data_IF_035090945107
#
_entry.id   IF_035090945107
#
_cell.length_a   1.000
_cell.length_b   1.000
_cell.length_c   1.000
_cell.angle_alpha   90.00
_cell.angle_beta   90.00
_cell.angle_gamma   90.00
#
_symmetry.space_group_name_H-M   'P 1'
#
loop_
_entity.id
_entity.type
_entity.pdbx_description
1 polymer ?
#
# COMPACT_ATOMS: atom_id res chain seq x y z
N UNK A 1 26.60 60.23 -30.75
CA UNK A 1 26.85 59.58 -29.54
C UNK A 1 27.31 60.05 -28.71
N UNK A 2 27.11 60.31 -27.46
CA UNK A 2 27.92 61.24 -26.08
C UNK A 2 29.03 59.71 -25.61
N UNK A 3 29.90 60.19 -25.23
CA UNK A 3 31.40 59.10 -25.30
C UNK A 3 31.47 59.15 -23.46
N UNK A 4 30.03 59.78 -22.44
CA UNK A 4 30.72 59.66 -21.30
C UNK A 4 30.61 58.73 -20.53
N UNK A 5 29.57 57.68 -21.34
CA UNK A 5 29.35 56.05 -20.23
C UNK A 5 30.44 55.46 -21.15
N UNK A 6 31.23 55.00 -19.97
CA UNK A 6 32.62 54.19 -20.79
C UNK A 6 32.87 53.58 -19.56
N UNK A 7 33.20 51.90 -19.78
CA UNK A 7 33.91 50.86 -18.70
C UNK A 7 34.99 51.41 -18.27
N UNK A 8 35.43 50.87 -16.97
CA UNK A 8 36.82 51.36 -16.19
C UNK A 8 37.38 49.90 -16.75
N UNK A 9 38.40 50.00 -17.36
CA UNK A 9 39.49 49.43 -17.76
C UNK A 9 40.95 49.17 -16.48
N UNK A 10 40.93 50.69 -16.04
CA UNK A 10 42.20 50.72 -14.91
C UNK A 10 41.42 50.63 -13.52
N UNK A 11 41.32 49.91 -12.35
CA UNK A 11 40.88 50.34 -11.60
C UNK A 11 41.46 51.37 -10.46
N UNK A 12 41.07 52.13 -9.06
CA UNK A 12 41.38 52.99 -8.66
C UNK A 12 42.48 52.34 -7.86
N UNK A 13 44.04 52.83 -7.51
CA UNK A 13 44.83 51.75 -6.91
C UNK A 13 44.67 52.74 -5.40
N UNK A 14 44.96 52.06 -4.56
CA UNK A 14 45.05 52.55 -3.00
C UNK A 14 46.22 53.59 -2.48
N UNK A 15 46.26 54.26 -2.42
CA UNK A 15 47.02 55.45 -1.89
C UNK A 15 46.69 55.54 -0.33
N UNK A 16 47.20 56.30 0.55
CA UNK A 16 46.80 56.99 1.61
C UNK A 16 46.16 58.24 1.64
N UNK A 17 44.91 57.92 1.55
CA UNK A 17 44.08 59.07 1.35
C UNK A 17 43.69 60.02 2.63
N UNK A 18 43.95 61.50 2.46
CA UNK A 18 43.83 62.06 3.44
C UNK A 18 42.51 62.18 4.38
N UNK A 19 42.83 61.55 5.89
CA UNK A 19 40.90 60.82 6.61
C UNK A 19 40.94 62.46 6.98
N UNK A 20 39.67 62.85 6.87
CA UNK A 20 39.77 64.03 7.25
C UNK A 20 39.16 63.84 9.21
N UNK A 21 38.77 64.56 9.79
CA UNK A 21 37.96 64.95 10.96
C UNK A 21 37.19 64.12 11.11
N UNK A 22 36.13 63.85 9.98
CA UNK A 22 34.88 63.35 10.26
C UNK A 22 34.92 61.98 10.51
N UNK A 23 34.21 61.62 10.95
CA UNK A 23 34.10 59.59 11.58
C UNK A 23 32.63 59.59 11.04
N UNK A 24 32.24 58.27 10.62
CA UNK A 24 31.57 57.51 10.18
C UNK A 24 30.98 56.73 10.94
N UNK A 25 29.56 56.48 11.35
CA UNK A 25 28.68 55.57 12.46
C UNK A 25 29.67 53.73 12.37
N UNK A 26 30.07 53.66 11.55
CA UNK A 26 31.05 52.30 11.16
C UNK A 26 32.28 52.16 12.41
N UNK A 27 32.92 53.49 12.69
CA UNK A 27 34.21 53.71 12.93
C UNK A 27 33.84 54.18 14.81
N UNK A 28 33.35 54.08 15.18
CA UNK A 28 32.47 54.04 16.48
C UNK A 28 33.20 52.78 17.09
N UNK A 29 33.70 52.91 18.07
CA UNK A 29 34.31 52.00 19.12
C UNK A 29 33.28 50.76 18.95
N UNK A 30 34.05 49.41 18.17
CA UNK A 30 33.19 48.13 18.03
C UNK A 30 34.06 47.33 18.48
N UNK A 31 33.90 45.98 19.22
CA UNK A 31 34.03 44.86 19.13
C UNK A 31 36.16 44.99 19.67
N UNK A 32 36.19 45.76 20.49
CA UNK A 32 37.51 46.47 20.89
C UNK A 32 38.64 45.38 21.45
N UNK A 33 37.49 44.10 22.14
CA UNK A 33 38.44 42.91 22.51
C UNK A 33 38.69 42.18 21.53
N UNK A 34 40.03 41.34 21.05
CA UNK A 34 40.13 40.39 20.26
C UNK A 34 39.98 38.82 21.39
N UNK A 35 39.03 37.92 20.71
CA UNK A 35 39.09 36.72 21.15
C UNK A 35 39.89 35.48 21.11
N UNK A 36 40.98 35.69 21.63
CA UNK A 36 42.05 34.38 22.04
C UNK A 36 41.29 33.40 21.89
N UNK A 37 41.99 32.00 21.04
CA UNK A 37 41.46 30.82 21.34
C UNK A 37 41.90 30.35 22.34
N UNK A 38 41.31 29.44 23.41
CA UNK A 38 41.40 28.19 24.39
C UNK A 38 41.76 27.19 24.18
N UNK A 39 42.75 27.17 24.95
CA UNK A 39 43.00 24.89 25.35
C UNK A 39 41.88 24.45 24.61
N UNK A 40 41.34 23.25 24.00
CA UNK A 40 40.41 22.37 23.74
C UNK A 40 39.80 23.38 22.39
N UNK A 41 39.96 24.70 22.19
CA UNK A 41 39.57 25.23 20.60
C UNK A 41 40.40 24.54 19.53
N UNK A 42 41.71 23.94 19.54
CA UNK A 42 42.58 23.51 18.22
C UNK A 42 43.36 25.00 18.43
N UNK A 43 44.16 24.83 17.25
CA UNK A 43 45.05 25.31 17.02
C UNK A 43 46.50 25.89 18.30
N UNK A 44 47.30 26.95 17.79
CA UNK A 44 48.15 27.57 18.87
C UNK A 44 47.88 27.07 20.71
N UNK A 45 46.67 27.34 20.99
CA UNK A 45 46.80 27.33 22.19
C UNK A 45 47.00 25.26 22.74
N UNK A 46 46.71 24.74 21.86
CA UNK A 46 46.66 23.09 21.93
C UNK A 46 48.09 22.74 21.41
N UNK A 47 48.92 22.66 22.48
CA UNK A 47 50.71 22.62 22.83
C UNK A 47 51.03 21.02 22.49
N UNK A 48 49.63 20.29 21.74
CA UNK A 48 49.72 18.54 22.32
C UNK A 48 49.90 18.09 20.54
N UNK A 49 51.35 17.81 20.15
CA UNK A 49 50.95 17.37 18.83
C UNK A 49 49.48 15.98 18.67
N UNK A 50 48.93 16.28 17.61
CA UNK A 50 47.86 15.52 17.03
C UNK A 50 48.34 14.39 15.65
N UNK A 51 47.99 13.51 15.65
CA UNK A 51 48.00 12.76 14.39
C UNK A 51 47.18 12.91 13.72
N UNK A 52 46.78 14.03 13.27
CA UNK A 52 45.80 14.30 12.09
C UNK A 52 45.21 13.44 11.01
N UNK A 53 46.35 12.67 10.95
CA UNK A 53 45.76 11.24 9.68
C UNK A 53 45.16 10.28 10.40
N UNK A 54 45.49 9.85 11.48
CA UNK A 54 44.85 8.88 11.83
C UNK A 54 43.42 9.63 12.39
N UNK A 55 43.22 10.56 12.82
CA UNK A 55 41.59 11.04 13.40
C UNK A 55 41.11 11.13 11.98
N UNK A 56 41.24 12.04 11.17
CA UNK A 56 40.52 11.47 9.59
C UNK A 56 40.19 10.39 9.43
N UNK A 57 41.14 9.46 9.28
CA UNK A 57 41.12 8.21 8.72
C UNK A 57 40.09 7.43 9.50
N UNK A 58 39.90 7.80 10.91
CA UNK A 58 38.90 7.26 11.58
C UNK A 58 37.50 7.77 11.60
N UNK A 59 37.13 9.72 11.57
CA UNK A 59 36.35 10.23 11.43
C UNK A 59 35.74 9.42 10.32
N UNK A 60 36.56 9.30 9.02
CA UNK A 60 36.05 8.67 7.55
C UNK A 60 35.27 7.39 7.51
N UNK A 61 36.11 6.67 8.34
CA UNK A 61 35.27 5.35 8.25
C UNK A 61 33.87 5.41 9.55
N UNK A 62 33.79 6.21 10.30
CA UNK A 62 32.66 6.09 11.05
C UNK A 62 31.36 7.20 10.09
N UNK A 63 31.82 7.77 9.63
CA UNK A 63 31.21 8.25 8.21
C UNK A 63 30.86 7.27 6.95
N UNK A 64 31.38 6.50 6.95
CA UNK A 64 31.41 5.23 5.92
C UNK A 64 30.26 4.76 6.43
N UNK A 65 30.45 4.20 7.77
CA UNK A 65 29.48 3.09 8.14
C UNK A 65 28.55 3.63 8.33
N UNK A 66 28.05 5.05 8.64
CA UNK A 66 27.09 5.59 8.98
C UNK A 66 25.93 5.39 7.77
N UNK A 67 26.48 6.02 6.33
CA UNK A 67 26.44 5.96 5.24
C UNK A 67 25.68 4.45 4.86
N UNK A 68 26.40 3.55 4.94
CA UNK A 68 26.23 2.22 4.49
C UNK A 68 25.09 1.13 5.37
N UNK A 69 24.46 2.09 6.52
CA UNK A 69 23.47 1.26 6.88
C UNK A 69 23.72 1.00 8.50
N UNK A 70 25.41 0.39 8.39
CA UNK A 70 25.80 -0.51 9.47
C UNK A 70 26.02 0.28 11.03
N UNK A 71 25.25 -0.02 11.97
CA UNK A 71 25.53 0.21 12.90
C UNK A 71 26.62 0.01 13.64
N UNK A 72 27.71 0.34 13.89
CA UNK A 72 28.53 0.22 14.94
C UNK A 72 28.35 0.67 15.86
N UNK A 73 27.93 -0.71 17.08
CA UNK A 73 26.85 -0.47 18.12
C UNK A 73 28.29 -0.39 19.48
N UNK A 74 29.32 0.58 19.50
CA UNK A 74 30.59 0.86 20.55
C UNK A 74 30.50 2.63 21.07
N UNK A 75 30.51 2.79 21.64
CA UNK A 75 30.18 4.12 23.07
C UNK A 75 31.93 4.66 22.28
N UNK A 76 31.44 6.43 22.42
CA UNK A 76 30.62 7.18 23.37
C UNK A 76 31.22 8.32 23.35
N UNK A 77 29.88 9.76 23.76
CA UNK A 77 29.69 10.94 24.09
C UNK A 77 31.10 11.91 22.79
N UNK A 78 30.37 12.65 22.15
CA UNK A 78 30.76 14.24 21.85
C UNK A 78 29.64 15.03 21.38
N UNK A 79 28.72 15.46 22.99
CA UNK A 79 28.76 16.59 23.14
C UNK A 79 27.63 17.53 22.11
N UNK A 80 26.37 17.34 22.58
CA UNK A 80 25.12 18.57 22.27
C UNK A 80 24.48 19.02 20.94
N UNK A 81 23.22 19.10 21.32
CA UNK A 81 22.19 20.07 20.07
C UNK A 81 21.82 19.42 18.74
N UNK A 82 21.45 18.12 18.52
CA UNK A 82 20.30 17.50 17.91
C UNK A 82 18.78 17.96 18.44
N UNK A 83 18.36 18.71 17.71
CA UNK A 83 16.86 18.92 17.97
C UNK A 83 15.73 17.83 17.70
N UNK A 84 14.91 17.27 18.45
CA UNK A 84 14.02 16.44 18.31
C UNK A 84 13.72 16.18 16.77
N UNK A 85 13.90 15.28 15.82
CA UNK A 85 13.23 14.56 14.93
C UNK A 85 11.57 14.44 14.82
N UNK A 86 9.96 14.49 14.54
CA UNK A 86 9.30 13.94 14.86
C UNK A 86 9.41 12.28 14.61
N UNK A 87 9.08 11.51 15.20
CA UNK A 87 8.74 10.11 15.03
C UNK A 87 7.18 10.31 14.04
N UNK A 88 7.20 9.88 12.97
CA UNK A 88 6.17 9.04 12.49
C UNK A 88 6.38 7.70 12.72
N UNK A 89 5.35 6.72 12.88
CA UNK A 89 5.00 5.64 13.06
C UNK A 89 5.29 5.15 11.48
N UNK A 90 6.35 4.35 11.57
CA UNK A 90 6.17 3.26 10.03
C UNK A 90 5.64 2.10 10.87
N UNK A 91 4.93 1.40 10.52
CA UNK A 91 4.12 0.21 10.87
C UNK A 91 4.59 -0.78 10.42
N UNK A 92 5.25 -1.84 10.91
CA UNK A 92 5.98 -2.72 10.54
C UNK A 92 4.87 -4.19 10.65
N UNK A 93 4.36 -4.34 9.33
CA UNK A 93 3.79 -5.90 8.66
C UNK A 93 4.30 -6.03 7.30
N UNK A 94 4.74 -7.43 7.33
CA UNK A 94 5.36 -7.19 5.49
C UNK A 94 5.71 -9.32 5.26
N UNK A 95 4.36 -9.35 5.06
CA UNK A 95 4.09 -11.20 5.21
C UNK A 95 3.96 -11.87 3.82
N UNK A 96 5.21 -11.07 2.90
CA UNK A 96 4.80 -11.48 1.57
C UNK A 96 6.33 -12.19 0.85
N UNK A 97 7.08 -13.33 1.70
CA UNK A 97 7.86 -14.09 0.99
C UNK A 97 7.45 -15.52 1.25
N UNK A 98 6.41 -15.82 0.55
CA UNK A 98 5.70 -16.95 0.48
C UNK A 98 5.47 -17.64 -1.06
N UNK A 99 6.08 -19.08 -1.33
CA UNK A 99 5.99 -19.44 -2.49
C UNK A 99 4.46 -19.52 -2.89
N UNK A 100 3.91 -19.08 -4.29
CA UNK A 100 2.72 -19.44 -5.09
C UNK A 100 2.76 -20.91 -5.24
N UNK A 101 3.14 -21.60 -5.57
CA UNK A 101 3.56 -22.69 -5.85
C UNK A 101 2.88 -24.05 -4.48
N UNK A 102 3.17 -23.59 -3.22
CA UNK A 102 2.88 -24.19 -2.10
C UNK A 102 1.66 -24.34 -2.06
N UNK A 103 1.03 -23.13 -2.22
CA UNK A 103 -0.85 -22.90 -2.11
C UNK A 103 -1.27 -23.47 -3.18
N UNK A 104 -0.63 -24.01 -4.49
CA UNK A 104 -1.45 -24.98 -5.77
C UNK A 104 -1.13 -26.14 -5.15
N UNK A 105 -0.25 -26.86 -4.11
CA UNK A 105 -0.02 -28.45 -4.06
C UNK A 105 -1.37 -28.54 -2.99
N UNK A 106 -1.50 -27.89 -1.90
CA UNK A 106 -2.82 -28.04 -1.29
C UNK A 106 -4.32 -28.15 -1.22
N UNK A 107 -4.47 -27.10 -2.62
CA UNK A 107 -6.12 -27.39 -3.42
C UNK A 107 -5.64 -28.61 -3.90
N UNK A 108 -5.33 -28.91 -4.73
CA UNK A 108 -4.88 -30.15 -5.50
C UNK A 108 -5.20 -31.55 -4.88
N UNK A 109 -4.52 -31.66 -3.48
CA UNK A 109 -4.64 -32.82 -2.64
C UNK A 109 -6.15 -32.18 -2.15
N UNK A 110 -6.90 -31.33 -1.61
CA UNK A 110 -8.29 -31.15 -1.08
C UNK A 110 -9.11 -31.63 -2.16
N UNK A 111 -9.09 -31.47 -3.51
CA UNK A 111 -10.00 -31.83 -3.96
C UNK A 111 -9.83 -33.75 -4.69
N UNK A 112 -9.19 -34.12 -3.78
CA UNK A 112 -9.07 -35.38 -4.70
C UNK A 112 -10.17 -36.85 -4.19
N UNK A 113 -10.54 -36.03 -2.98
CA UNK A 113 -11.34 -37.06 -2.34
C UNK A 113 -12.84 -37.07 -2.86
N UNK A 114 -13.08 -35.95 -3.53
CA UNK A 114 -15.10 -35.82 -4.25
C UNK A 114 -15.35 -36.56 -5.58
N UNK A 115 -14.33 -36.95 -6.38
CA UNK A 115 -14.57 -37.73 -7.85
C UNK A 115 -14.93 -39.13 -7.33
N UNK A 116 -15.95 -38.99 -6.68
CA UNK A 116 -16.42 -41.21 -6.65
C UNK A 116 -17.85 -41.22 -6.91
N UNK A 117 -18.20 -41.14 -8.40
CA UNK A 117 -19.79 -41.04 -8.87
C UNK A 117 -19.94 -42.62 -8.64
N UNK A 118 -21.36 -42.42 -8.24
CA UNK A 118 -21.94 -43.35 -8.04
C UNK A 118 -23.68 -43.51 -8.72
N UNK A 119 -23.44 -44.25 -10.68
CA UNK A 119 -24.34 -44.47 -11.66
C UNK A 119 -24.80 -45.28 -10.83
N UNK A 120 -26.45 -45.92 -12.08
CA UNK A 120 -27.17 -46.71 -11.43
C UNK A 120 -28.75 -46.40 -11.42
N UNK A 121 -29.35 -45.88 -12.60
CA UNK A 121 -30.61 -45.21 -12.31
C UNK A 121 -32.16 -46.15 -11.94
N UNK A 122 -33.58 -45.50 -11.42
CA UNK A 122 -34.16 -46.87 -10.89
C UNK A 122 -35.29 -46.90 -12.02
N UNK A 123 -35.77 -47.45 -12.37
CA UNK A 123 -37.34 -48.11 -13.27
C UNK A 123 -37.34 -49.33 -13.04
N UNK A 124 -38.85 -49.67 -12.35
CA UNK A 124 -39.42 -51.18 -12.28
C UNK A 124 -41.05 -50.41 -12.35
N UNK A 125 -41.22 -51.19 -13.86
CA UNK A 125 -43.16 -51.02 -13.90
C UNK A 125 -43.14 -51.51 -15.02
N UNK A 126 -44.87 -52.01 -15.61
CA UNK A 126 -45.22 -52.96 -16.36
C UNK A 126 -46.26 -53.47 -15.65
N UNK A 127 -47.36 -52.89 -16.86
CA UNK A 127 -49.08 -52.72 -17.16
C UNK A 127 -49.26 -52.79 -18.35
N UNK A 128 -50.39 -53.54 -18.43
CA UNK A 128 -51.87 -53.75 -17.89
C UNK A 128 -52.18 -54.91 -18.76
N UNK A 129 -53.90 -55.86 -18.56
CA UNK A 129 -54.57 -56.39 -19.66
C UNK A 129 -53.66 -58.02 -18.72
N UNK A 130 -54.77 -59.25 -19.18
CA UNK A 130 -56.12 -59.76 -19.50
C UNK A 130 -56.49 -61.03 -19.23
N UNK A 131 -57.42 -61.61 -18.78
CA UNK A 131 -58.69 -61.92 -19.13
C UNK A 131 -59.17 -61.56 -17.41
N UNK A 132 -60.13 -62.37 -17.04
CA UNK A 132 -61.31 -63.30 -17.30
C UNK A 132 -62.77 -63.45 -16.61
N UNK A 133 -63.77 -63.69 -16.96
CA UNK A 133 -65.22 -64.34 -16.51
C UNK A 133 -65.38 -64.57 -15.16
N UNK A 134 -65.70 -63.91 -14.08
CA UNK A 134 -67.57 -64.14 -13.78
C UNK A 134 -67.85 -62.84 -12.39
N UNK A 135 -69.05 -62.69 -12.75
CA UNK A 135 -70.03 -62.37 -11.79
C UNK A 135 -69.83 -61.58 -10.68
N UNK A 136 -69.78 -60.24 -10.65
CA UNK A 136 -70.56 -58.76 -9.61
C UNK A 136 -70.50 -58.75 -8.63
N UNK A 137 -70.26 -59.94 -7.57
CA UNK A 137 -70.60 -59.58 -6.33
C UNK A 137 -69.11 -59.07 -5.74
N UNK A 138 -68.19 -59.43 -5.40
CA UNK A 138 -66.99 -59.24 -5.10
C UNK A 138 -66.12 -57.54 -5.45
N UNK A 139 -66.82 -57.16 -6.37
CA UNK A 139 -66.51 -55.76 -7.03
C UNK A 139 -66.59 -54.79 -6.25
N UNK A 140 -67.73 -54.67 -5.38
CA UNK A 140 -68.20 -53.65 -4.19
C UNK A 140 -67.37 -53.39 -3.09
N UNK A 141 -66.65 -54.51 -2.55
CA UNK A 141 -65.25 -54.47 -1.85
C UNK A 141 -64.26 -54.34 -2.20
N UNK A 142 -64.12 -55.15 -3.72
CA UNK A 142 -62.61 -54.67 -4.57
C UNK A 142 -62.50 -52.78 -4.58
N UNK A 143 -63.90 -52.41 -5.09
CA UNK A 143 -63.84 -50.58 -4.94
C UNK A 143 -63.67 -49.90 -3.50
N UNK A 144 -64.37 -50.73 -2.45
CA UNK A 144 -63.78 -50.17 -0.58
C UNK A 144 -62.15 -50.19 -0.67
N UNK A 145 -61.98 -51.48 -1.17
CA UNK A 145 -60.60 -51.55 -1.16
C UNK A 145 -59.42 -50.66 -1.74
N UNK A 146 -59.64 -50.53 -3.31
CA UNK A 146 -59.11 -49.77 -4.65
C UNK A 146 -59.35 -48.05 -3.69
N UNK A 147 -60.61 -47.85 -3.11
CA UNK A 147 -60.66 -46.40 -2.48
C UNK A 147 -59.66 -46.05 -1.41
N UNK A 148 -59.77 -47.28 -0.57
CA UNK A 148 -58.94 -47.05 0.42
C UNK A 148 -57.30 -46.84 -0.05
N UNK A 149 -57.01 -47.68 -0.87
CA UNK A 149 -55.55 -47.52 -1.97
C UNK A 149 -55.45 -46.21 -2.34
N UNK A 150 -56.66 -45.53 -3.33
CA UNK A 150 -56.02 -44.44 -3.96
C UNK A 150 -56.26 -44.02 -3.02
N UNK A 151 -56.81 -43.67 -1.68
CA UNK A 151 -56.62 -42.77 -0.52
C UNK A 151 -55.38 -42.83 -0.02
N UNK A 152 -54.64 -43.72 0.68
CA UNK A 152 -53.58 -43.39 1.24
C UNK A 152 -52.14 -42.94 -0.07
N UNK A 153 -52.43 -43.31 -0.98
CA UNK A 153 -51.45 -43.06 -2.08
C UNK A 153 -51.96 -41.53 -2.62
N UNK A 154 -52.63 -40.72 -2.09
CA UNK A 154 -53.11 -39.69 -2.77
C UNK A 154 -52.79 -38.37 -1.36
N UNK A 155 -53.18 -39.49 -0.01
CA UNK A 155 -52.42 -38.63 1.33
C UNK A 155 -50.76 -38.80 0.84
N UNK A 156 -50.46 -39.75 0.45
CA UNK A 156 -48.60 -40.06 0.15
C UNK A 156 -48.20 -38.88 -0.40
N UNK A 157 -49.09 -38.49 -2.13
CA UNK A 157 -48.88 -37.27 -2.61
C UNK A 157 -48.91 -35.74 -2.24
N UNK A 158 -50.28 -35.94 -1.85
CA UNK A 158 -50.65 -34.54 -0.67
C UNK A 158 -49.29 -34.35 0.06
N UNK A 159 -48.79 -35.33 0.88
CA UNK A 159 -47.67 -35.18 1.94
C UNK A 159 -46.57 -34.91 1.46
N UNK A 160 -46.38 -35.13 -0.09
CA UNK A 160 -44.91 -35.08 -0.63
C UNK A 160 -45.33 -33.64 -1.15
N UNK A 161 -46.51 -33.39 -1.68
CA UNK A 161 -46.40 -31.90 -1.94
C UNK A 161 -46.44 -30.58 -1.02
N UNK A 162 -46.96 -31.43 0.00
CA UNK A 162 -46.58 -29.92 1.09
C UNK A 162 -44.99 -29.83 2.16
N UNK A 163 -44.71 -31.22 2.07
CA UNK A 163 -42.83 -30.92 2.06
C UNK A 163 -42.26 -29.69 1.01
N UNK A 164 -42.48 -30.32 -0.64
CA UNK A 164 -42.07 -29.19 -1.50
C UNK A 164 -42.32 -28.03 -1.46
N UNK A 165 -43.67 -27.54 -0.57
CA UNK A 165 -44.67 -26.45 -0.61
C UNK A 165 -43.31 -26.03 0.70
N UNK A 166 -43.11 -26.66 1.50
CA UNK A 166 -42.29 -26.09 3.00
C UNK A 166 -41.08 -26.10 2.39
N UNK A 167 -40.03 -27.21 1.93
CA UNK A 167 -39.04 -26.23 1.13
C UNK A 167 -38.91 -25.49 0.23
N UNK A 168 -39.94 -24.90 -0.54
CA UNK A 168 -39.58 -23.94 -1.67
C UNK A 168 -40.13 -22.60 -0.32
N UNK A 169 -40.28 -22.57 0.25
CA UNK A 169 -41.14 -21.57 1.40
C UNK A 169 -39.91 -21.43 2.13
N UNK A 170 -38.63 -22.29 2.60
CA UNK A 170 -37.99 -22.25 3.70
C UNK A 170 -36.46 -21.61 2.82
N UNK A 171 -36.71 -22.24 1.50
CA UNK A 171 -35.50 -21.14 0.61
C UNK A 171 -36.13 -20.32 -0.01
N UNK A 172 -37.20 -19.63 -0.18
CA UNK A 172 -37.56 -18.33 -0.41
C UNK A 172 -37.49 -17.49 1.11
N UNK A 173 -37.46 -18.08 2.39
CA UNK A 173 -37.40 -17.30 3.43
C UNK A 173 -35.74 -16.91 3.64
N UNK A 174 -34.58 -18.12 3.54
CA UNK A 174 -33.82 -18.06 3.58
C UNK A 174 -33.00 -17.25 2.54
N UNK A 175 -33.14 -17.13 1.46
CA UNK A 175 -32.78 -16.56 -0.16
C UNK A 175 -33.07 -15.39 -0.48
N UNK A 176 -34.16 -15.08 0.26
CA UNK A 176 -35.05 -13.80 0.13
C UNK A 176 -34.52 -12.18 0.57
N UNK A 177 -33.75 -12.10 1.86
CA UNK A 177 -33.28 -11.05 2.34
C UNK A 177 -31.20 -11.35 1.82
N UNK A 178 -31.22 -10.18 0.78
CA UNK A 178 -30.19 -9.63 -0.30
C UNK A 178 -29.05 -9.68 1.03
N UNK A 179 -29.09 -8.61 2.40
CA UNK A 179 -28.38 -8.90 3.31
C UNK A 179 -27.92 -10.23 4.03
N UNK A 180 -28.10 -11.27 3.96
CA UNK A 180 -28.10 -12.08 4.84
C UNK A 180 -26.65 -13.30 3.28
N UNK A 181 -27.28 -12.99 2.35
CA UNK A 181 -26.67 -13.76 1.50
C UNK A 181 -25.68 -12.99 0.69
N UNK A 182 -24.30 -12.75 1.06
CA UNK A 182 -23.07 -11.97 0.81
C UNK A 182 -22.67 -12.40 -0.51
N UNK A 183 -23.47 -13.90 -1.22
CA UNK A 183 -22.80 -14.01 -2.71
C UNK A 183 -23.95 -13.42 -3.63
N UNK A 184 -24.66 -12.55 -3.19
CA UNK A 184 -25.55 -12.00 -4.07
C UNK A 184 -24.95 -10.68 -4.13
N UNK A 185 -24.37 -9.87 -3.45
CA UNK A 185 -24.65 -8.44 -3.49
C UNK A 185 -22.69 -8.31 -4.60
N UNK A 186 -22.70 -9.20 -6.06
CA UNK A 186 -21.47 -8.75 -6.95
C UNK A 186 -22.09 -7.09 -7.54
N UNK A 187 -21.16 -6.08 -7.19
CA UNK A 187 -21.35 -5.32 -8.01
C UNK A 187 -20.79 -5.14 -9.08
N UNK A 188 -21.58 -5.54 -9.98
CA UNK A 188 -21.67 -6.15 -11.81
C UNK A 188 -20.82 -5.20 -12.72
N UNK A 189 -21.31 -3.47 -11.93
CA UNK A 189 -20.30 -2.81 -12.63
C UNK A 189 -20.11 -1.36 -11.73
N UNK A 190 -18.53 -1.09 -11.76
CA UNK A 190 -18.11 -0.01 -10.63
C UNK A 190 -18.56 1.27 -11.48
N UNK A 191 -18.58 2.42 -10.59
CA UNK A 191 -18.47 3.71 -11.78
C UNK A 191 -17.17 3.93 -12.32
N UNK A 192 -16.59 3.48 -11.79
CA UNK A 192 -15.09 3.52 -12.32
C UNK A 192 -14.91 3.31 -13.79
N UNK A 193 -15.94 2.16 -14.21
CA UNK A 193 -15.83 1.53 -15.22
C UNK A 193 -16.17 2.16 -16.41
N UNK A 194 -16.75 2.82 -16.47
CA UNK A 194 -16.95 3.76 -17.64
C UNK A 194 -15.47 4.67 -18.09
N UNK A 195 -15.13 4.83 -17.44
CA UNK A 195 -13.92 5.41 -17.62
C UNK A 195 -12.65 5.11 -18.34
N UNK A 196 -12.87 6.01 -19.77
CA UNK A 196 -11.86 5.51 -20.96
C UNK A 196 -10.47 5.72 -20.34
N UNK A 197 -9.77 5.76 -19.07
CA UNK A 197 -8.47 6.31 -18.99
C UNK A 197 -8.63 5.30 -17.65
N UNK A 198 -7.56 4.57 -17.42
CA UNK A 198 -7.72 3.85 -16.25
C UNK A 198 -5.66 3.73 -16.24
N UNK A 199 -6.00 3.95 -14.60
CA UNK A 199 -4.82 3.54 -13.81
C UNK A 199 -3.50 4.62 -14.52
N UNK A 200 -3.94 5.91 -14.83
CA UNK A 200 -2.74 6.66 -15.71
C UNK A 200 -1.26 6.92 -14.86
N UNK A 201 -1.21 6.89 -13.53
CA UNK A 201 -0.32 7.37 -12.81
C UNK A 201 0.53 6.21 -11.90
N UNK A 202 -0.07 5.22 -12.44
CA UNK A 202 0.62 3.77 -11.91
C UNK A 202 1.90 3.93 -12.52
N UNK A 203 3.03 3.79 -11.14
CA UNK A 203 4.30 3.82 -11.65
C UNK A 203 5.25 4.89 -11.81
N UNK A 204 4.50 6.39 -11.96
CA UNK A 204 5.09 8.05 -11.85
C UNK A 204 5.37 8.40 -10.52
N UNK A 205 6.07 7.35 -9.38
CA UNK A 205 6.12 7.77 -8.34
C UNK A 205 7.68 7.34 -8.14
N UNK A 206 8.58 7.94 -9.32
CA UNK A 206 9.56 8.23 -9.10
C UNK A 206 9.56 9.20 -8.74
N UNK A 207 9.29 9.90 -7.88
CA UNK A 207 10.17 10.88 -7.23
C UNK A 207 11.65 10.81 -7.40
N UNK A 208 11.65 12.12 -8.41
CA UNK A 208 13.22 12.71 -8.81
C UNK A 208 14.22 12.58 -7.83
N UNK A 209 15.19 11.43 -8.33
CA UNK A 209 16.43 11.63 -7.41
C UNK A 209 16.58 12.84 -7.50
N UNK A 210 17.43 13.26 -5.96
CA UNK A 210 17.90 14.16 -5.00
C UNK A 210 19.18 14.78 -6.37
N UNK A 211 19.00 14.89 -6.91
CA UNK A 211 20.67 15.68 -8.09
C UNK A 211 20.36 16.98 -8.05
N UNK A 212 21.50 17.15 -7.63
CA UNK A 212 22.02 18.76 -7.84
C UNK A 212 22.48 18.78 -8.99
N UNK A 213 21.74 20.48 -9.60
CA UNK A 213 22.09 20.80 -10.93
C UNK A 213 22.72 22.14 -11.32
N UNK A 214 24.04 22.25 -11.39
CA UNK A 214 24.59 23.23 -11.56
C UNK A 214 24.46 24.26 -12.67
N UNK A 215 23.04 24.57 -13.02
CA UNK A 215 22.28 25.77 -14.11
C UNK A 215 21.22 26.37 -12.65
N UNK A 216 21.78 28.09 -13.03
CA UNK A 216 20.93 28.78 -12.26
C UNK A 216 18.85 28.75 -12.99
N UNK A 217 19.13 27.96 -14.19
CA UNK A 217 17.59 28.13 -14.51
C UNK A 217 17.34 26.48 -14.76
N UNK A 218 17.98 25.45 -14.97
CA UNK A 218 17.41 24.09 -15.41
C UNK A 218 17.69 23.39 -13.42
N UNK A 219 17.96 23.87 -12.77
CA UNK A 219 18.41 22.93 -11.63
C UNK A 219 16.48 23.57 -11.00
N UNK A 220 16.18 22.36 -10.48
CA UNK A 220 14.82 22.13 -9.86
C UNK A 220 14.55 23.13 -8.70
N UNK A 221 15.14 23.92 -7.67
CA UNK A 221 14.69 25.00 -7.13
C UNK A 221 14.39 25.99 -8.64
N UNK A 222 15.10 26.02 -9.55
CA UNK A 222 14.10 27.43 -10.76
C UNK A 222 12.90 26.81 -11.17
N UNK A 223 12.84 25.70 -11.22
CA UNK A 223 11.37 25.24 -12.51
C UNK A 223 10.55 25.46 -11.04
N UNK A 224 10.55 24.83 -9.49
CA UNK A 224 9.52 24.79 -8.97
C UNK A 224 9.29 26.87 -8.60
N UNK A 225 10.28 27.19 -8.81
CA UNK A 225 10.15 28.84 -8.31
C UNK A 225 9.36 29.21 -9.36
N UNK A 226 9.60 29.48 -10.52
CA UNK A 226 8.87 29.39 -11.97
C UNK A 226 7.46 28.94 -11.83
N UNK A 227 7.33 28.01 -11.52
CA UNK A 227 5.55 27.06 -11.24
C UNK A 227 5.13 27.46 -10.23
N UNK A 228 5.44 28.63 -9.31
CA UNK A 228 4.86 28.74 -8.21
C UNK A 228 4.77 30.48 -8.38
N UNK A 229 5.90 31.72 -8.88
CA UNK A 229 5.38 32.73 -9.19
C UNK A 229 5.45 33.41 -11.00
N UNK A 230 5.54 32.27 -11.66
CA UNK A 230 4.50 32.77 -12.96
C UNK A 230 3.68 31.27 -13.02
N UNK A 231 2.63 31.73 -13.88
CA UNK A 231 1.40 30.91 -13.84
C UNK A 231 0.77 31.04 -15.73
#
# INVERSE_FOLDING_TARGET
MTTAHRPTFDPARGKEAQRGVAYHQRLLPAHTLLKTRKLGQGGDADNQPRDLRAELLAAEAANQAKKHGRQTDETADAGANSKRPLQLEEGQDNPEDEDPEAKRRRILEETRDIDADSDGADSDSSEEESDEEDETAELMRELEKIKRERAEQKAKEEAAKAVKEEEEREVGIALGNPLLNPKAFNVKRRWDDDVIFKNQARGTEQKGKKEFVNDLLRSDFHKRFMSKYVR
#
